data_IF_601242529351
#
_entry.id   IF_601242529351
#
_cell.length_a   1.000
_cell.length_b   1.000
_cell.length_c   1.000
_cell.angle_alpha   90.00
_cell.angle_beta   90.00
_cell.angle_gamma   90.00
#
_symmetry.space_group_name_H-M   'P 1'
#
loop_
_entity.id
_entity.type
_entity.pdbx_description
1 polymer ?
#
# COMPACT_ATOMS: atom_id res chain seq x y z
N UNK A 1 33.35 56.33 -16.99
CA UNK A 1 33.40 55.17 -15.57
C UNK A 1 32.05 53.58 -15.73
N UNK A 2 31.00 54.60 -16.41
CA UNK A 2 30.27 53.32 -17.09
C UNK A 2 30.52 52.60 -17.96
N UNK A 3 31.44 52.60 -18.64
CA UNK A 3 31.99 51.76 -20.18
C UNK A 3 32.83 50.68 -19.56
N UNK A 4 33.44 51.00 -18.34
CA UNK A 4 34.90 50.07 -17.58
C UNK A 4 33.63 49.08 -17.10
N UNK A 5 32.25 49.19 -16.74
CA UNK A 5 31.50 48.27 -15.39
C UNK A 5 31.22 47.40 -16.40
N UNK A 6 30.45 47.64 -17.55
CA UNK A 6 29.97 47.03 -18.57
C UNK A 6 31.00 45.73 -19.70
N UNK A 7 31.86 46.06 -19.46
CA UNK A 7 33.48 45.23 -19.61
C UNK A 7 33.74 44.18 -18.84
N UNK A 8 33.71 44.71 -17.45
CA UNK A 8 33.97 43.58 -16.74
C UNK A 8 33.09 42.66 -16.16
N UNK A 9 31.74 43.27 -16.33
CA UNK A 9 30.61 42.09 -16.51
C UNK A 9 30.98 41.31 -17.42
N UNK A 10 31.04 41.73 -18.73
CA UNK A 10 30.98 40.90 -19.79
C UNK A 10 32.26 40.01 -19.98
N UNK A 11 32.97 40.17 -19.16
CA UNK A 11 34.29 39.61 -18.73
C UNK A 11 33.90 38.10 -18.13
N UNK A 12 33.67 38.87 -16.89
CA UNK A 12 32.99 38.10 -15.68
C UNK A 12 32.09 36.68 -16.18
N UNK A 13 31.03 36.94 -16.96
CA UNK A 13 29.93 36.11 -17.43
C UNK A 13 30.72 34.92 -18.72
N UNK A 14 31.81 35.79 -19.21
CA UNK A 14 32.40 34.36 -20.14
C UNK A 14 33.25 33.34 -19.26
N UNK A 15 33.76 34.10 -18.36
CA UNK A 15 35.02 32.99 -17.02
C UNK A 15 33.93 31.96 -16.67
N UNK A 16 32.47 32.58 -16.21
CA UNK A 16 31.61 32.30 -15.69
C UNK A 16 31.06 30.92 -16.34
N UNK A 17 31.22 30.95 -17.95
CA UNK A 17 30.85 29.88 -18.86
C UNK A 17 31.46 28.91 -19.29
N UNK A 18 33.27 29.30 -18.90
CA UNK A 18 34.18 28.73 -19.45
C UNK A 18 34.42 27.71 -18.27
N UNK A 19 34.02 27.95 -17.20
CA UNK A 19 34.30 27.45 -15.88
C UNK A 19 32.65 26.05 -16.05
N UNK A 20 32.14 26.84 -16.16
CA UNK A 20 30.58 25.96 -16.65
C UNK A 20 30.70 24.92 -17.23
N UNK A 21 31.62 25.01 -18.66
CA UNK A 21 31.62 24.23 -19.69
C UNK A 21 33.01 22.69 -19.21
N UNK A 22 33.69 23.39 -18.54
CA UNK A 22 34.91 22.67 -17.95
C UNK A 22 34.49 21.84 -16.80
N UNK A 23 33.36 22.33 -15.84
CA UNK A 23 32.51 21.26 -15.25
C UNK A 23 31.85 20.32 -15.73
N UNK A 24 31.01 20.46 -16.89
CA UNK A 24 30.26 19.68 -17.59
C UNK A 24 30.56 18.11 -17.59
N UNK A 25 32.00 17.66 -18.04
CA UNK A 25 32.62 16.13 -17.81
C UNK A 25 33.10 15.73 -16.49
N UNK A 26 32.81 16.29 -15.71
CA UNK A 26 32.88 15.46 -14.38
C UNK A 26 31.50 15.17 -13.94
N UNK A 27 30.56 15.49 -14.52
CA UNK A 27 29.03 15.04 -14.22
C UNK A 27 28.34 13.80 -15.20
N UNK A 28 29.47 13.69 -15.93
CA UNK A 28 29.31 11.91 -16.77
C UNK A 28 29.92 11.17 -16.21
N UNK A 29 29.40 10.85 -14.97
CA UNK A 29 30.33 9.10 -14.72
C UNK A 29 29.24 8.49 -15.40
N UNK A 30 29.69 7.88 -15.74
CA UNK A 30 29.27 6.22 -16.88
C UNK A 30 28.86 5.40 -15.77
N UNK A 31 27.84 5.14 -15.84
CA UNK A 31 27.54 4.37 -15.00
C UNK A 31 27.53 3.35 -15.67
N UNK A 32 28.15 1.99 -15.43
CA UNK A 32 28.23 1.14 -16.47
C UNK A 32 27.34 0.07 -16.37
N UNK A 33 26.92 -0.35 -17.46
CA UNK A 33 25.31 -1.24 -17.58
C UNK A 33 25.80 -2.65 -17.99
N UNK A 34 25.53 -3.32 -17.61
CA UNK A 34 25.35 -4.53 -17.15
C UNK A 34 24.44 -5.31 -18.35
N UNK A 35 24.71 -5.91 -19.56
CA UNK A 35 23.41 -6.77 -20.21
C UNK A 35 23.80 -8.38 -20.41
N UNK A 36 22.65 -8.93 -20.75
CA UNK A 36 22.41 -10.39 -21.00
C UNK A 36 20.75 -10.94 -21.12
N UNK A 37 20.47 -12.16 -21.09
CA UNK A 37 19.39 -12.45 -21.33
C UNK A 37 19.00 -13.79 -20.33
N UNK A 38 17.63 -13.54 -20.36
CA UNK A 38 17.10 -15.05 -19.06
C UNK A 38 16.29 -15.88 -20.16
N UNK A 39 17.06 -17.15 -20.22
CA UNK A 39 16.29 -18.05 -21.46
C UNK A 39 15.61 -18.74 -20.40
N UNK A 40 15.00 -19.97 -20.91
CA UNK A 40 14.08 -21.17 -21.09
C UNK A 40 14.02 -22.09 -21.84
N UNK A 41 13.97 -23.84 -21.77
CA UNK A 41 14.28 -24.49 -22.86
C UNK A 41 12.75 -24.75 -22.93
N UNK A 42 12.09 -24.87 -24.14
CA UNK A 42 10.80 -25.00 -24.16
C UNK A 42 10.71 -26.19 -24.22
N UNK A 43 9.39 -27.21 -24.24
CA UNK A 43 9.01 -28.60 -23.90
C UNK A 43 9.60 -29.06 -25.36
N UNK A 44 10.03 -28.37 -26.82
CA UNK A 44 10.16 -28.93 -27.80
C UNK A 44 12.45 -29.10 -27.67
N UNK A 45 12.50 -28.46 -27.01
CA UNK A 45 14.03 -28.34 -26.75
C UNK A 45 14.31 -26.75 -26.93
N UNK A 46 14.05 -26.10 -27.27
CA UNK A 46 14.58 -25.20 -28.34
C UNK A 46 14.60 -24.00 -26.87
N UNK A 47 15.57 -23.44 -27.08
CA UNK A 47 16.30 -22.47 -26.26
C UNK A 47 15.56 -20.96 -26.45
N UNK A 48 14.58 -20.69 -25.83
CA UNK A 48 13.34 -19.15 -25.84
C UNK A 48 14.28 -18.36 -24.45
N UNK A 49 14.07 -16.89 -24.98
CA UNK A 49 14.16 -15.74 -24.13
C UNK A 49 12.76 -15.98 -23.40
N UNK A 50 13.15 -15.50 -22.06
CA UNK A 50 11.99 -15.27 -21.21
C UNK A 50 11.56 -13.56 -20.58
N UNK A 51 10.12 -13.46 -21.66
CA UNK A 51 9.81 -12.26 -21.06
C UNK A 51 9.23 -11.69 -19.83
N UNK A 52 9.43 -10.15 -19.27
CA UNK A 52 9.00 -10.14 -17.75
C UNK A 52 9.90 -10.55 -16.89
N UNK A 53 10.89 -11.47 -17.04
CA UNK A 53 11.62 -12.11 -15.49
C UNK A 53 12.32 -11.22 -14.85
N UNK A 54 12.00 -10.88 -13.92
CA UNK A 54 12.85 -9.90 -12.72
C UNK A 54 14.29 -10.05 -12.47
N UNK A 55 15.22 -9.00 -12.81
CA UNK A 55 16.23 -9.36 -12.55
C UNK A 55 16.87 -8.05 -11.62
N UNK A 56 17.50 -8.66 -10.81
CA UNK A 56 18.04 -7.60 -9.58
C UNK A 56 19.11 -8.11 -8.62
N UNK A 57 20.04 -6.85 -8.18
CA UNK A 57 20.92 -7.23 -7.12
C UNK A 57 20.55 -7.41 -5.75
N UNK A 58 20.77 -8.46 -4.95
CA UNK A 58 20.14 -8.99 -4.06
C UNK A 58 20.81 -7.90 -2.78
N UNK A 59 20.09 -7.54 -1.81
CA UNK A 59 19.90 -6.57 -1.06
C UNK A 59 19.64 -5.23 -1.65
N UNK A 60 19.78 -4.79 -2.85
CA UNK A 60 19.16 -3.30 -3.09
C UNK A 60 17.64 -3.34 -3.49
N UNK A 61 18.02 -2.15 -4.62
CA UNK A 61 16.91 -1.09 -4.97
C UNK A 61 17.00 -1.23 -6.46
N UNK A 62 17.98 -1.75 -6.73
CA UNK A 62 18.30 -1.96 -8.26
C UNK A 62 18.07 -3.14 -9.03
N UNK A 63 17.05 -2.89 -9.41
CA UNK A 63 16.57 -4.09 -10.74
C UNK A 63 16.03 -3.82 -11.96
N UNK A 64 15.81 -4.82 -13.15
CA UNK A 64 14.89 -4.45 -13.94
C UNK A 64 14.12 -5.39 -14.57
N UNK A 65 13.57 -5.84 -15.65
CA UNK A 65 12.69 -6.99 -16.16
C UNK A 65 13.20 -6.81 -17.46
N UNK A 66 13.38 -8.29 -18.08
CA UNK A 66 13.18 -8.85 -19.37
C UNK A 66 12.64 -8.29 -20.44
N UNK A 67 12.98 -7.48 -21.55
CA UNK A 67 12.15 -7.58 -22.73
C UNK A 67 11.22 -8.68 -23.46
N UNK A 68 10.37 -8.36 -24.55
CA UNK A 68 9.69 -9.59 -25.31
C UNK A 68 10.86 -11.11 -25.94
N UNK A 69 11.87 -10.71 -26.08
CA UNK A 69 13.17 -11.23 -26.30
C UNK A 69 13.73 -11.85 -25.48
N UNK A 70 13.52 -11.44 -23.96
CA UNK A 70 14.26 -11.65 -23.15
C UNK A 70 15.87 -11.48 -22.34
N UNK A 71 15.88 -10.13 -23.14
CA UNK A 71 16.85 -9.34 -22.73
C UNK A 71 16.75 -8.65 -21.78
N UNK A 72 17.98 -8.23 -21.01
CA UNK A 72 17.72 -7.15 -19.73
C UNK A 72 19.40 -6.19 -19.57
N UNK A 73 19.18 -5.06 -18.94
CA UNK A 73 20.07 -4.46 -18.71
C UNK A 73 19.88 -3.86 -17.78
N UNK A 74 21.13 -3.66 -16.52
CA UNK A 74 20.89 -3.43 -15.76
C UNK A 74 22.05 -2.63 -14.87
N UNK A 75 21.75 -1.24 -13.98
CA UNK A 75 23.18 -0.99 -13.70
C UNK A 75 23.68 -1.48 -12.62
N UNK A 76 25.27 -1.71 -13.17
CA UNK A 76 26.42 -2.30 -12.42
C UNK A 76 27.27 -1.15 -10.95
N UNK A 77 27.64 -1.72 -9.77
CA UNK A 77 28.57 -1.17 -9.35
C UNK A 77 29.44 -2.46 -8.48
N UNK A 78 30.45 -2.06 -8.75
CA UNK A 78 31.53 -2.89 -7.86
C UNK A 78 31.49 -3.53 -6.12
N UNK A 79 30.27 -3.05 -6.03
CA UNK A 79 29.91 -3.80 -4.54
C UNK A 79 28.58 -4.63 -4.85
N UNK A 80 28.25 -4.59 -5.90
CA UNK A 80 27.03 -5.79 -6.08
C UNK A 80 27.44 -6.95 -6.61
N UNK A 81 27.48 -8.01 -5.70
CA UNK A 81 28.02 -9.27 -5.93
C UNK A 81 26.86 -10.87 -6.34
N UNK A 82 25.68 -10.13 -6.16
CA UNK A 82 24.73 -11.18 -6.01
C UNK A 82 23.44 -10.49 -7.02
N UNK A 83 23.07 -11.63 -7.94
CA UNK A 83 22.42 -11.22 -9.34
C UNK A 83 21.22 -11.95 -9.00
N UNK A 84 19.74 -11.58 -8.92
CA UNK A 84 18.66 -12.45 -8.90
C UNK A 84 18.05 -12.63 -9.76
N UNK A 85 17.53 -13.61 -10.69
CA UNK A 85 16.54 -14.14 -11.37
C UNK A 85 15.06 -14.86 -10.62
N UNK A 86 14.44 -13.80 -11.11
CA UNK A 86 12.91 -14.23 -10.41
C UNK A 86 11.92 -14.52 -11.63
N UNK A 87 10.80 -15.24 -11.96
CA UNK A 87 9.45 -15.38 -12.57
C UNK A 87 8.82 -16.32 -12.13
N UNK A 88 7.41 -16.01 -12.53
CA UNK A 88 6.19 -16.79 -11.92
C UNK A 88 6.54 -17.90 -12.71
N UNK A 89 6.31 -19.29 -12.00
CA UNK A 89 6.44 -20.61 -12.22
C UNK A 89 8.11 -20.66 -12.27
N UNK A 90 8.80 -20.28 -12.70
CA UNK A 90 10.34 -20.81 -12.46
C UNK A 90 10.89 -20.72 -11.20
N UNK A 91 11.99 -21.86 -11.00
CA UNK A 91 12.75 -21.56 -9.64
C UNK A 91 13.20 -20.03 -9.92
N UNK A 92 13.70 -19.31 -8.78
CA UNK A 92 14.31 -17.91 -8.32
C UNK A 92 15.64 -18.51 -8.28
N UNK A 93 16.48 -17.62 -8.73
CA UNK A 93 18.22 -18.60 -8.86
C UNK A 93 19.02 -17.22 -8.25
N UNK A 94 20.08 -17.47 -8.39
CA UNK A 94 20.59 -16.54 -7.74
C UNK A 94 22.39 -16.78 -8.03
N UNK A 95 22.94 -15.94 -9.39
CA UNK A 95 24.39 -16.19 -9.40
C UNK A 95 25.28 -14.94 -8.72
N UNK A 96 26.55 -15.22 -8.73
CA UNK A 96 27.63 -14.29 -8.14
C UNK A 96 28.50 -14.04 -9.44
N UNK A 97 28.57 -12.31 -9.31
CA UNK A 97 29.11 -11.40 -10.84
C UNK A 97 29.87 -10.83 -9.80
N UNK A 98 30.98 -11.37 -10.28
CA UNK A 98 32.68 -10.30 -9.93
C UNK A 98 32.99 -9.18 -10.87
N UNK A 99 32.80 -9.23 -12.05
CA UNK A 99 33.08 -7.99 -13.17
C UNK A 99 31.74 -8.07 -14.05
N UNK A 100 31.93 -6.64 -14.58
CA UNK A 100 30.68 -6.05 -15.52
C UNK A 100 30.95 -7.10 -16.63
N UNK A 101 29.68 -8.66 -16.49
CA UNK A 101 30.30 -9.14 -18.01
C UNK A 101 28.79 -9.03 -18.76
N UNK A 102 28.39 -9.68 -20.07
CA UNK A 102 27.60 -10.12 -20.55
C UNK A 102 26.83 -11.57 -19.46
N UNK A 103 25.96 -11.75 -18.74
CA UNK A 103 25.46 -12.85 -18.52
C UNK A 103 24.07 -13.49 -19.23
N UNK A 104 23.98 -14.84 -19.70
CA UNK A 104 22.81 -15.09 -20.05
C UNK A 104 22.74 -16.11 -18.89
N UNK A 105 21.35 -16.15 -18.51
CA UNK A 105 21.26 -17.23 -17.12
C UNK A 105 19.76 -18.11 -18.14
N UNK A 106 19.62 -19.72 -17.21
CA UNK A 106 18.75 -20.52 -18.09
C UNK A 106 18.01 -20.57 -16.59
N UNK A 107 16.81 -20.21 -16.70
CA UNK A 107 15.70 -20.19 -15.89
C UNK A 107 15.06 -21.72 -16.02
N UNK A 108 14.99 -22.38 -14.94
CA UNK A 108 15.03 -23.74 -14.45
C UNK A 108 12.94 -23.60 -14.22
N UNK A 109 11.93 -24.52 -15.04
CA UNK A 109 10.49 -24.56 -14.44
C UNK A 109 10.94 -25.25 -13.47
N UNK A 110 9.88 -24.98 -12.74
CA UNK A 110 9.70 -25.85 -11.68
C UNK A 110 8.28 -26.74 -12.06
N UNK A 111 9.12 -27.56 -12.28
CA UNK A 111 8.70 -28.73 -13.20
C UNK A 111 7.06 -29.39 -12.32
N UNK A 112 5.95 -29.25 -13.14
CA UNK A 112 5.02 -29.95 -12.84
C UNK A 112 5.06 -30.87 -11.82
N UNK A 113 4.77 -30.31 -10.55
CA UNK A 113 4.71 -31.06 -9.45
C UNK A 113 3.00 -31.62 -9.56
N UNK A 114 2.76 -32.46 -9.93
CA UNK A 114 1.54 -33.63 -9.27
C UNK A 114 0.79 -32.48 -8.36
N UNK A 115 -0.28 -32.08 -8.21
CA UNK A 115 -0.98 -31.04 -7.99
C UNK A 115 -0.84 -31.24 -6.13
N UNK A 116 0.50 -31.38 -5.65
CA UNK A 116 0.09 -31.46 -3.92
C UNK A 116 -0.48 -29.97 -3.80
N UNK A 117 -1.79 -29.87 -3.28
CA UNK A 117 -2.13 -29.46 -2.61
C UNK A 117 -1.42 -28.90 -1.89
N UNK A 118 -0.22 -28.17 -1.17
CA UNK A 118 0.11 -27.37 -0.20
C UNK A 118 -0.95 -26.83 0.21
N UNK A 119 -1.51 -26.93 1.01
CA UNK A 119 -2.15 -25.86 1.85
C UNK A 119 -1.31 -25.01 2.98
N UNK A 120 -0.66 -25.04 2.59
CA UNK A 120 0.60 -23.79 3.23
C UNK A 120 -0.65 -23.22 3.64
N UNK A 121 -0.80 -22.69 4.73
CA UNK A 121 -1.66 -22.33 5.75
C UNK A 121 -0.99 -20.55 5.49
N UNK A 122 -1.08 -19.60 4.34
CA UNK A 122 -0.60 -18.82 4.69
C UNK A 122 -0.02 -18.03 6.11
N UNK A 123 0.64 -17.47 6.34
CA UNK A 123 0.96 -16.93 8.08
C UNK A 123 0.11 -16.05 7.68
N UNK A 124 -0.75 -15.92 8.85
CA UNK A 124 -1.81 -14.73 8.60
C UNK A 124 -0.84 -13.33 9.14
N UNK A 125 0.16 -13.27 9.44
CA UNK A 125 1.01 -12.15 9.87
C UNK A 125 2.62 -12.77 9.21
N UNK A 126 3.42 -12.13 8.13
CA UNK A 126 4.61 -12.62 7.60
C UNK A 126 5.38 -11.23 7.78
N UNK A 127 6.63 -11.82 8.62
CA UNK A 127 7.71 -10.48 8.84
C UNK A 127 8.39 -10.81 7.46
N UNK A 128 8.79 -9.11 6.91
CA UNK A 128 9.87 -9.12 6.25
C UNK A 128 11.27 -8.99 6.63
N UNK A 129 12.18 -10.01 6.23
CA UNK A 129 13.48 -10.24 6.54
C UNK A 129 14.15 -9.55 5.72
N UNK A 130 13.79 -9.53 4.26
CA UNK A 130 14.49 -8.47 3.46
C UNK A 130 14.80 -7.78 2.94
N UNK A 131 13.45 -6.24 3.88
CA UNK A 131 13.79 -4.89 4.21
C UNK A 131 14.54 -4.34 5.62
N UNK A 132 15.33 -3.37 5.18
CA UNK A 132 15.81 -2.81 5.98
C UNK A 132 15.04 -2.02 7.16
N UNK A 133 13.70 -2.21 6.80
CA UNK A 133 13.04 -1.89 7.91
C UNK A 133 12.14 -2.88 8.55
N UNK A 134 11.45 -2.56 9.65
CA UNK A 134 11.03 -3.80 10.15
C UNK A 134 9.06 -4.05 10.05
N UNK A 135 8.68 -4.43 8.96
CA UNK A 135 7.62 -4.38 8.03
C UNK A 135 7.12 -5.72 8.33
N UNK A 136 6.33 -5.84 8.92
CA UNK A 136 5.07 -6.68 9.52
C UNK A 136 3.83 -7.06 7.92
N UNK A 137 3.58 -7.92 7.75
CA UNK A 137 1.90 -7.74 6.40
C UNK A 137 1.17 -8.52 6.77
N UNK A 138 0.00 -8.19 7.06
CA UNK A 138 -1.20 -8.86 7.10
C UNK A 138 -2.01 -9.12 6.03
N UNK A 139 -2.57 -9.93 6.11
CA UNK A 139 -3.20 -10.64 4.57
C UNK A 139 -4.78 -10.39 4.56
N UNK A 140 -5.53 -10.32 3.83
CA UNK A 140 -6.86 -10.17 4.30
C UNK A 140 -7.58 -11.81 4.52
N UNK A 141 -6.96 -12.61 4.77
CA UNK A 141 -7.35 -13.38 5.44
C UNK A 141 -7.54 -13.50 6.81
N UNK A 142 -6.62 -12.80 7.55
CA UNK A 142 -6.34 -12.96 8.50
C UNK A 142 -7.54 -11.66 9.04
N UNK A 143 -7.46 -10.20 8.22
CA UNK A 143 -8.57 -9.76 8.47
C UNK A 143 -10.11 -10.24 8.41
N UNK A 144 -10.72 -10.58 7.62
CA UNK A 144 -11.72 -11.67 7.51
C UNK A 144 -11.97 -12.56 9.03
N UNK A 145 -11.00 -12.92 9.33
CA UNK A 145 -11.26 -13.56 11.04
C UNK A 145 -11.74 -12.85 12.24
N UNK A 146 -11.58 -11.88 12.17
CA UNK A 146 -12.24 -10.78 12.70
C UNK A 146 -13.56 -9.81 13.12
N UNK A 147 -13.94 -10.78 12.06
CA UNK A 147 -15.64 -10.12 11.57
C UNK A 147 -15.98 -8.85 11.15
N UNK A 148 -14.67 -7.95 10.80
CA UNK A 148 -13.88 -7.03 11.27
C UNK A 148 -14.68 -5.96 9.94
N UNK A 149 -15.38 -4.49 10.42
CA UNK A 149 -16.07 -4.21 9.80
C UNK A 149 -15.33 -2.88 8.78
N UNK A 150 -14.47 -2.60 9.75
CA UNK A 150 -13.72 -1.36 9.11
C UNK A 150 -12.23 -1.81 9.65
N UNK A 151 -11.44 -1.05 9.28
CA UNK A 151 -9.60 -0.94 9.34
C UNK A 151 -9.09 -0.87 10.94
N UNK A 152 -10.28 0.55 11.49
CA UNK A 152 -9.60 0.44 13.10
C UNK A 152 -10.10 -1.30 13.72
N UNK A 153 -11.00 -2.19 13.98
CA UNK A 153 -11.44 -3.02 14.31
C UNK A 153 -10.57 -4.06 13.56
N UNK A 154 -9.85 -4.08 12.66
CA UNK A 154 -9.13 -5.14 11.86
C UNK A 154 -7.46 -5.66 12.82
N UNK A 155 -7.23 -4.09 13.57
CA UNK A 155 -6.06 -3.87 14.48
C UNK A 155 -6.30 -4.98 15.83
N UNK A 156 -7.42 -5.20 15.98
CA UNK A 156 -7.43 -5.76 17.31
C UNK A 156 -6.88 -7.33 17.75
N UNK A 157 -7.20 -7.79 16.53
CA UNK A 157 -6.82 -9.09 16.54
C UNK A 157 -5.10 -9.32 16.19
N UNK A 158 -4.18 -8.07 15.73
CA UNK A 158 -3.07 -8.18 16.06
C UNK A 158 -2.24 -7.41 17.00
N UNK A 159 -1.47 -8.59 17.95
CA UNK A 159 -0.34 -7.98 18.73
C UNK A 159 0.41 -7.10 18.58
N UNK A 160 0.86 -6.82 17.46
CA UNK A 160 1.95 -5.76 17.21
C UNK A 160 1.23 -4.04 16.98
N UNK A 161 0.11 -4.28 17.48
CA UNK A 161 -0.76 -2.32 17.42
C UNK A 161 -1.64 -2.59 18.38
N UNK A 162 -1.63 -1.62 19.22
CA UNK A 162 -2.17 -1.43 20.81
C UNK A 162 -3.40 -0.36 19.80
N UNK A 163 -4.69 -1.12 20.22
CA UNK A 163 -5.64 -0.12 19.41
C UNK A 163 -6.73 0.14 20.80
N UNK A 164 -6.84 1.32 21.13
CA UNK A 164 -7.98 1.81 21.87
C UNK A 164 -8.88 2.75 22.01
N UNK A 165 -10.21 2.85 22.70
CA UNK A 165 -10.71 3.93 22.37
C UNK A 165 -9.97 5.19 22.81
N UNK A 166 -10.30 6.26 21.43
CA UNK A 166 -9.36 7.30 22.15
C UNK A 166 -10.34 8.41 22.61
N UNK A 167 -11.87 7.99 22.90
CA UNK A 167 -12.66 8.82 23.26
C UNK A 167 -14.09 8.21 23.56
N UNK A 168 -14.78 8.24 24.93
CA UNK A 168 -16.10 6.98 25.22
C UNK A 168 -16.97 7.91 24.74
N UNK A 169 -17.22 9.06 24.28
CA UNK A 169 -18.37 9.86 23.68
C UNK A 169 -18.51 9.53 22.35
N UNK A 170 -17.69 9.11 21.21
CA UNK A 170 -17.30 9.00 19.74
C UNK A 170 -17.00 7.63 19.57
N UNK A 171 -16.83 6.46 20.53
CA UNK A 171 -16.62 5.17 20.30
C UNK A 171 -15.36 5.28 19.19
N UNK A 172 -14.49 6.27 18.72
CA UNK A 172 -13.24 6.43 18.18
C UNK A 172 -12.24 5.29 18.43
N UNK A 173 -11.53 5.00 17.99
CA UNK A 173 -10.35 3.65 18.08
C UNK A 173 -9.43 4.64 17.59
N UNK A 174 -8.66 5.02 18.70
CA UNK A 174 -7.05 5.17 17.99
C UNK A 174 -6.00 4.31 17.99
N UNK A 175 -5.12 4.42 17.40
CA UNK A 175 -4.04 3.11 16.98
C UNK A 175 -2.70 4.12 17.91
N UNK A 176 -1.87 2.88 18.39
CA UNK A 176 -0.43 3.28 19.32
C UNK A 176 0.50 2.45 18.66
N UNK A 177 1.73 3.21 18.51
CA UNK A 177 2.67 2.45 17.86
C UNK A 177 3.88 3.00 18.88
N UNK A 178 4.22 2.75 19.82
CA UNK A 178 5.99 2.56 20.54
C UNK A 178 5.19 3.28 21.36
N UNK A 179 4.18 3.54 22.06
CA UNK A 179 3.76 4.15 22.71
C UNK A 179 2.62 6.03 22.24
N UNK A 180 3.68 5.96 20.93
CA UNK A 180 2.83 7.05 20.45
C UNK A 180 1.98 7.28 19.90
N UNK A 181 1.00 8.11 19.29
CA UNK A 181 -0.30 8.31 19.01
C UNK A 181 -0.52 8.92 17.76
N UNK A 182 -1.32 9.54 16.88
CA UNK A 182 -1.49 10.56 15.90
C UNK A 182 -1.31 11.93 16.41
N UNK A 183 -0.30 12.42 15.81
CA UNK A 183 -0.23 12.68 14.75
C UNK A 183 1.54 11.99 13.96
N UNK A 184 1.76 11.00 15.28
CA UNK A 184 3.10 10.21 15.11
C UNK A 184 2.92 8.74 14.25
N UNK A 185 2.07 8.47 13.30
CA UNK A 185 1.61 7.73 12.62
C UNK A 185 1.33 7.94 11.60
N UNK A 186 1.92 7.43 10.76
CA UNK A 186 1.81 7.85 8.67
C UNK A 186 0.61 6.87 8.65
N UNK A 187 -0.76 7.66 8.08
CA UNK A 187 -1.46 6.00 7.40
C UNK A 187 -1.85 6.61 6.12
N UNK A 188 -1.43 5.56 5.49
CA UNK A 188 -1.05 5.29 3.71
C UNK A 188 -2.05 5.08 3.28
N UNK A 189 -2.36 4.67 1.94
CA UNK A 189 -3.34 3.55 1.01
C UNK A 189 -2.19 3.97 -0.05
N UNK A 190 -2.07 2.29 -0.45
CA UNK A 190 -1.22 2.56 -1.83
C UNK A 190 0.04 3.79 -2.07
N UNK A 191 0.45 3.55 -0.67
CA UNK A 191 1.77 4.58 -0.47
C UNK A 191 1.19 5.52 -0.38
N UNK A 192 -0.02 6.63 -0.29
CA UNK A 192 -0.44 7.79 -0.27
C UNK A 192 -0.76 7.64 0.69
N UNK A 193 -0.94 9.04 1.38
CA UNK A 193 -1.00 9.63 2.76
C UNK A 193 -2.66 10.20 2.54
N UNK A 194 -3.25 9.49 3.43
CA UNK A 194 -4.62 9.32 3.17
C UNK A 194 -5.97 10.05 4.23
N UNK A 195 -4.79 9.36 5.40
CA UNK A 195 -5.48 9.60 6.79
C UNK A 195 -4.47 10.97 8.00
N UNK A 196 -5.25 12.36 7.75
CA UNK A 196 -3.96 12.92 7.86
C UNK A 196 -4.79 14.14 8.94
N UNK A 197 -4.06 14.78 9.87
CA UNK A 197 -4.86 16.42 10.42
C UNK A 197 -5.97 15.73 11.65
N UNK A 198 -7.26 16.18 10.92
CA UNK A 198 -8.21 15.83 12.14
C UNK A 198 -9.00 14.76 11.67
N UNK A 199 -9.12 14.54 10.39
CA UNK A 199 -9.35 13.23 10.22
C UNK A 199 -8.74 11.59 10.75
N UNK A 200 -7.82 11.97 10.95
CA UNK A 200 -7.05 10.72 12.19
C UNK A 200 -7.51 10.23 13.28
N UNK A 201 -8.36 10.77 13.57
CA UNK A 201 -9.51 10.48 14.83
C UNK A 201 -10.49 9.41 14.35
N UNK A 202 -10.79 9.41 12.83
CA UNK A 202 -12.01 8.59 12.66
C UNK A 202 -11.83 8.15 11.06
N UNK A 203 -10.49 8.48 10.90
CA UNK A 203 -10.42 7.91 9.65
C UNK A 203 -10.07 6.15 8.69
N UNK A 204 -9.51 5.81 9.99
CA UNK A 204 -9.27 4.90 10.25
C UNK A 204 -10.92 3.37 9.99
N UNK A 205 -12.16 4.49 10.62
CA UNK A 205 -13.63 3.99 10.44
C UNK A 205 -13.86 3.88 9.37
N UNK A 206 -13.58 4.90 8.25
CA UNK A 206 -13.94 4.89 6.78
C UNK A 206 -13.49 4.01 5.71
N UNK A 207 -12.68 3.13 5.86
CA UNK A 207 -12.29 2.19 5.32
C UNK A 207 -12.51 0.56 5.47
N UNK A 208 -13.30 0.34 4.80
CA UNK A 208 -13.92 -1.25 4.86
C UNK A 208 -13.21 -2.62 5.00
N UNK A 209 -13.08 -3.25 6.19
CA UNK A 209 -12.14 -4.10 5.99
C UNK A 209 -11.91 -5.01 5.04
N UNK A 210 -12.88 -5.39 4.24
CA UNK A 210 -13.64 -6.09 2.97
C UNK A 210 -12.73 -5.02 1.61
N UNK A 211 -12.59 -4.10 1.54
CA UNK A 211 -11.87 -3.61 0.59
C UNK A 211 -10.19 -3.29 0.87
N UNK A 212 -9.67 -3.81 1.82
CA UNK A 212 -8.60 -4.41 1.75
C UNK A 212 -7.52 -5.36 1.54
N UNK A 213 -6.75 -5.60 0.72
CA UNK A 213 -6.26 -6.99 0.57
C UNK A 213 -4.92 -7.61 1.29
N UNK A 214 -4.20 -6.39 1.35
CA UNK A 214 -3.07 -6.18 2.94
C UNK A 214 -2.79 -4.68 3.31
N UNK A 215 -2.44 -5.02 4.08
CA UNK A 215 -1.47 -3.84 5.31
C UNK A 215 -0.53 -4.50 5.61
N UNK A 216 0.71 -3.31 5.48
CA UNK A 216 2.21 -3.47 6.12
C UNK A 216 2.15 -2.27 7.06
N UNK A 217 2.76 -3.17 8.27
CA UNK A 217 2.70 -2.17 9.18
C UNK A 217 4.27 -2.36 9.45
N UNK A 218 5.06 -0.73 9.14
CA UNK A 218 6.56 -0.46 9.54
C UNK A 218 6.98 0.07 10.69
N UNK A 219 7.38 -0.53 11.85
CA UNK A 219 7.20 0.15 12.98
C UNK A 219 8.92 1.00 13.29
N UNK A 220 8.93 2.37 14.09
CA UNK A 220 9.96 2.90 14.12
C UNK A 220 9.88 3.75 13.01
N UNK A 221 10.96 5.08 13.36
CA UNK A 221 11.03 5.74 12.38
C UNK A 221 11.15 5.39 10.51
N UNK A 222 9.93 6.53 9.89
CA UNK A 222 9.72 6.17 8.70
C UNK A 222 10.70 6.86 7.66
N UNK A 223 10.58 6.47 6.43
CA UNK A 223 11.50 7.57 5.24
C UNK A 223 11.23 9.05 5.67
N UNK A 224 12.02 9.59 5.50
CA UNK A 224 12.72 10.84 5.67
C UNK A 224 11.66 11.99 4.53
N UNK A 225 11.22 11.56 3.78
CA UNK A 225 10.13 12.02 3.38
C UNK A 225 9.12 11.96 3.72
N UNK A 226 8.37 11.05 4.70
CA UNK A 226 7.47 11.17 5.01
C UNK A 226 7.23 11.67 6.19
N UNK A 227 8.32 12.91 6.48
CA UNK A 227 7.99 14.00 7.45
C UNK A 227 7.92 13.01 9.07
N UNK A 228 7.90 14.31 9.61
CA UNK A 228 7.37 14.20 11.51
C UNK A 228 6.08 12.80 11.46
N UNK A 229 5.26 12.88 10.86
CA UNK A 229 3.99 12.23 10.34
C UNK A 229 4.50 10.37 10.88
N UNK A 230 5.48 10.04 10.49
CA UNK A 230 5.81 8.58 10.63
C UNK A 230 7.07 8.20 11.56
N UNK A 231 7.06 9.26 12.64
CA UNK A 231 8.18 8.70 14.11
C UNK A 231 7.76 7.64 14.54
N UNK A 232 6.49 7.32 14.85
CA UNK A 232 6.34 5.90 15.62
C UNK A 232 6.17 5.01 14.56
N UNK A 233 6.10 4.83 13.46
CA UNK A 233 5.62 4.18 12.51
C UNK A 233 4.74 4.58 11.41
N UNK A 234 4.15 3.87 10.06
CA UNK A 234 3.43 3.27 9.67
C UNK A 234 3.00 2.04 9.45
N UNK A 235 1.33 2.81 8.68
CA UNK A 235 0.54 1.82 8.32
C UNK A 235 0.40 1.88 6.34
N UNK A 236 0.70 1.42 5.93
CA UNK A 236 0.14 1.30 4.36
C UNK A 236 -0.79 -0.27 3.79
N UNK A 237 -2.31 -0.03 3.44
CA UNK A 237 -3.13 -0.61 2.88
C UNK A 237 -3.51 -0.26 1.81
N UNK A 238 -2.73 -1.69 1.12
CA UNK A 238 -2.83 -1.77 -0.08
C UNK A 238 -4.82 -2.38 -0.57
N UNK A 239 -5.00 -1.77 -1.40
CA UNK A 239 -6.88 -2.37 -2.10
C UNK A 239 -6.87 -3.32 -2.96
N UNK A 240 -7.37 -3.67 -2.68
CA UNK A 240 -8.26 -4.89 -3.75
C UNK A 240 -8.77 -4.47 -5.57
N UNK A 241 -7.84 -5.47 -6.08
CA UNK A 241 -7.72 -4.82 -7.29
C UNK A 241 -8.48 -5.16 -8.29
N UNK A 242 -9.92 -4.74 -9.17
CA UNK A 242 -10.71 -5.00 -10.05
C UNK A 242 -10.17 -6.66 -11.05
N UNK A 243 -8.65 -6.25 -11.59
CA UNK A 243 -8.43 -7.51 -12.25
C UNK A 243 -8.53 -8.97 -11.73
N UNK A 244 -8.40 -8.97 -9.91
CA UNK A 244 -7.43 -10.07 -9.61
C UNK A 244 -8.73 -10.21 -8.42
N UNK A 245 -9.42 -9.38 -8.01
CA UNK A 245 -10.54 -9.72 -6.97
C UNK A 245 -11.89 -10.35 -7.71
N UNK A 246 -12.56 -11.32 -6.63
CA UNK A 246 -13.75 -12.10 -7.52
C UNK A 246 -14.47 -11.14 -8.17
N UNK A 247 -15.61 -11.77 -8.74
CA UNK A 247 -16.38 -11.00 -9.80
C UNK A 247 -17.50 -10.52 -9.24
N UNK A 248 -18.15 -11.42 -8.44
CA UNK A 248 -19.29 -10.78 -7.37
C UNK A 248 -18.33 -11.30 -5.65
N UNK A 249 -18.38 -10.40 -5.03
CA UNK A 249 -17.98 -10.77 -3.42
C UNK A 249 -19.44 -10.05 -3.36
N UNK A 250 -20.30 -10.64 -1.71
CA UNK A 250 -21.08 -10.63 -1.16
C UNK A 250 -20.73 -10.48 0.76
N UNK A 251 -20.77 -10.09 1.40
CA UNK A 251 -20.38 -9.83 2.90
C UNK A 251 -21.51 -9.30 3.45
N UNK A 252 -22.19 -10.27 4.27
CA UNK A 252 -23.20 -9.69 5.01
C UNK A 252 -22.37 -9.69 6.49
N UNK A 253 -23.25 -8.96 7.75
CA UNK A 253 -22.76 -8.86 9.31
C UNK A 253 -23.86 -8.34 9.57
N UNK A 254 -24.37 -9.48 10.72
CA UNK A 254 -25.46 -8.84 11.92
C UNK A 254 -24.69 -9.11 13.48
N UNK A 255 -25.51 -8.49 13.55
CA UNK A 255 -25.08 -8.73 15.68
C UNK A 255 -26.12 -8.17 16.28
N UNK A 256 -26.38 -8.82 17.42
CA UNK A 256 -27.43 -8.93 18.30
C UNK A 256 -27.31 -7.35 19.21
N UNK A 257 -26.20 -6.65 19.05
CA UNK A 257 -26.27 -5.25 19.30
C UNK A 257 -27.20 -4.26 18.42
N UNK A 258 -28.04 -4.68 17.66
CA UNK A 258 -28.45 -3.97 16.38
C UNK A 258 -27.52 -3.21 15.41
N UNK A 259 -26.43 -4.01 15.26
CA UNK A 259 -25.73 -3.64 14.04
C UNK A 259 -25.73 -4.36 12.93
N UNK A 260 -25.83 -3.72 11.69
CA UNK A 260 -26.04 -4.47 10.24
C UNK A 260 -25.00 -3.67 9.43
N UNK A 261 -24.24 -4.45 8.71
CA UNK A 261 -23.44 -4.32 7.58
C UNK A 261 -23.43 -4.98 6.61
N UNK A 262 -23.13 -4.12 5.36
CA UNK A 262 -23.48 -5.63 3.55
C UNK A 262 -22.27 -4.70 2.96
N UNK A 263 -21.24 -5.17 2.69
CA UNK A 263 -20.18 -5.07 1.50
C UNK A 263 -20.42 -6.25 0.34
N UNK A 264 -20.55 -5.58 -1.38
CA UNK A 264 -20.81 -5.83 -1.94
C UNK A 264 -19.56 -5.36 -2.94
N UNK A 265 -19.13 -6.28 -3.85
CA UNK A 265 -17.61 -6.17 -4.70
C UNK A 265 -18.05 -6.68 -6.05
N UNK A 266 -18.48 -6.02 -6.85
CA UNK A 266 -18.34 -6.12 -8.29
C UNK A 266 -17.21 -5.69 -9.51
N UNK A 267 -16.54 -6.73 -10.00
CA UNK A 267 -15.18 -6.76 -10.98
C UNK A 267 -15.60 -7.42 -11.96
N UNK A 268 -15.21 -6.33 -13.07
CA UNK A 268 -14.95 -7.00 -14.55
C UNK A 268 -13.82 -6.43 -15.24
N UNK A 269 -13.60 -7.28 -16.19
CA UNK A 269 -12.56 -6.80 -16.99
C UNK A 269 -12.84 -6.38 -18.61
N UNK A 270 -13.03 -5.30 -18.89
CA UNK A 270 -13.23 -4.89 -19.91
C UNK A 270 -12.99 -5.27 -21.58
N UNK A 271 -11.18 -5.58 -21.23
CA UNK A 271 -10.47 -6.33 -22.10
C UNK A 271 -8.90 -6.15 -21.63
N UNK A 272 -8.06 -6.66 -22.34
CA UNK A 272 -6.56 -7.39 -21.69
C UNK A 272 -5.70 -6.16 -20.93
N UNK A 273 -6.12 -4.72 -20.75
CA UNK A 273 -5.14 -4.07 -19.61
C UNK A 273 -6.42 -3.19 -19.08
N UNK A 274 -7.59 -3.27 -19.70
CA UNK A 274 -8.64 -2.00 -18.51
C UNK A 274 -9.72 -2.92 -17.81
N UNK A 275 -9.64 -2.90 -16.66
CA UNK A 275 -10.47 -3.84 -15.60
C UNK A 275 -11.00 -2.18 -14.66
N UNK A 276 -12.17 -2.89 -14.19
CA UNK A 276 -13.16 -2.05 -13.46
C UNK A 276 -13.59 -2.47 -12.37
N UNK A 277 -14.17 -2.02 -10.89
CA UNK A 277 -14.55 -2.89 -10.13
C UNK A 277 -15.62 -1.31 -9.48
N UNK A 278 -16.95 -2.06 -8.82
CA UNK A 278 -17.39 -1.17 -7.73
C UNK A 278 -17.60 -1.58 -6.74
N UNK A 279 -16.95 -1.12 -5.88
CA UNK A 279 -17.10 -1.43 -4.34
C UNK A 279 -18.23 -0.79 -3.58
N UNK A 280 -19.32 -1.25 -2.32
CA UNK A 280 -20.02 -0.87 -2.01
C UNK A 280 -20.28 -1.34 -0.45
N UNK A 281 -20.26 -0.38 0.33
CA UNK A 281 -20.07 -0.32 1.89
C UNK A 281 -21.19 0.01 2.52
N UNK A 282 -22.13 -0.88 3.52
CA UNK A 282 -22.84 -0.02 4.51
C UNK A 282 -22.80 -0.36 5.30
N UNK A 283 -22.95 0.14 6.50
CA UNK A 283 -22.77 0.11 8.30
C UNK A 283 -23.62 0.77 9.11
N UNK A 284 -24.77 0.04 9.66
CA UNK A 284 -25.93 0.66 10.53
C UNK A 284 -25.59 0.07 11.98
N UNK A 285 -26.18 0.83 12.77
CA UNK A 285 -25.94 0.82 14.33
C UNK A 285 -27.18 1.58 15.05
N UNK A 286 -28.21 1.28 15.52
CA UNK A 286 -29.51 2.14 16.01
C UNK A 286 -29.37 1.62 16.83
N UNK A 287 -29.42 0.81 17.75
CA UNK A 287 -29.48 0.45 19.11
C UNK A 287 -28.80 1.32 20.14
N UNK A 288 -29.52 2.70 20.79
CA UNK A 288 -29.16 3.28 22.01
C UNK A 288 -28.62 1.91 23.58
N UNK A 289 -27.36 2.00 23.57
CA UNK A 289 -26.77 1.04 24.52
C UNK A 289 -26.54 2.16 25.95
N UNK A 290 -27.52 1.61 26.99
CA UNK A 290 -26.38 2.20 28.15
C UNK A 290 -26.27 1.19 29.74
N UNK A 291 -25.57 0.47 29.28
CA UNK A 291 -25.21 -0.81 30.83
C UNK A 291 -24.90 -0.25 31.88
N UNK A 292 -25.01 1.46 32.06
CA UNK A 292 -23.85 1.61 33.68
C UNK A 292 -25.01 2.36 34.46
N UNK A 293 -26.59 2.58 33.68
CA UNK A 293 -27.47 3.26 33.81
C UNK A 293 -27.34 5.08 34.26
N UNK A 294 -26.31 5.69 33.02
CA UNK A 294 -25.74 6.93 33.49
C UNK A 294 -26.77 8.06 33.03
N UNK A 295 -27.49 7.92 31.95
CA UNK A 295 -28.47 8.52 31.34
C UNK A 295 -27.91 8.59 29.93
N UNK A 296 -26.49 8.39 29.74
CA UNK A 296 -25.91 8.50 27.96
C UNK A 296 -25.74 7.26 27.20
N UNK A 297 -25.28 7.41 26.00
CA UNK A 297 -25.01 6.40 25.26
C UNK A 297 -23.41 5.65 25.16
N UNK A 298 -23.37 4.22 25.97
CA UNK A 298 -21.90 3.42 25.73
C UNK A 298 -21.35 3.67 24.17
N UNK A 299 -22.73 3.25 23.15
CA UNK A 299 -21.79 3.29 21.63
C UNK A 299 -22.51 4.76 21.04
N UNK A 300 -21.89 5.26 20.18
CA UNK A 300 -22.56 6.34 19.67
C UNK A 300 -23.34 5.22 18.23
N UNK A 301 -24.87 5.86 18.02
CA UNK A 301 -25.32 5.04 16.80
C UNK A 301 -25.10 5.78 15.43
N UNK A 302 -24.90 4.93 14.63
CA UNK A 302 -24.54 5.54 13.45
C UNK A 302 -24.77 5.24 12.38
N UNK A 303 -25.06 5.53 10.84
CA UNK A 303 -25.29 5.08 9.98
C UNK A 303 -24.37 5.77 8.71
N UNK A 304 -23.47 4.74 7.64
CA UNK A 304 -22.35 4.90 6.84
C UNK A 304 -22.68 4.11 5.28
N UNK A 305 -22.65 5.41 4.58
CA UNK A 305 -22.77 4.64 3.20
C UNK A 305 -20.92 4.83 2.57
N UNK A 306 -20.63 3.79 1.65
CA UNK A 306 -19.12 3.96 1.36
C UNK A 306 -19.30 3.37 -0.33
N UNK A 307 -18.95 4.55 -1.14
CA UNK A 307 -19.08 3.29 -2.10
C UNK A 307 -17.41 4.12 -3.32
N UNK A 308 -17.13 3.29 -3.91
CA UNK A 308 -15.76 3.19 -4.68
C UNK A 308 -15.88 2.81 -6.04
N UNK A 309 -15.63 3.22 -6.72
CA UNK A 309 -15.60 2.41 -7.98
C UNK A 309 -13.96 2.85 -8.81
N UNK A 310 -13.48 1.86 -8.69
CA UNK A 310 -12.20 1.82 -8.93
C UNK A 310 -11.66 1.26 -10.09
N UNK A 311 -11.04 2.12 -11.13
CA UNK A 311 -10.26 1.49 -12.48
C UNK A 311 -8.92 1.46 -12.40
N UNK A 312 -8.26 0.48 -13.18
CA UNK A 312 -7.43 -0.60 -13.05
C UNK A 312 -6.75 -0.26 -14.69
N UNK A 313 -5.77 0.61 -15.16
CA UNK A 313 -5.23 -0.14 -16.11
C UNK A 313 -4.08 -0.73 -16.45
N UNK A 314 -3.20 -1.89 -16.94
CA UNK A 314 -2.33 -2.64 -16.62
C UNK A 314 -1.73 -2.82 -18.29
N UNK A 315 -0.42 -2.34 -18.84
CA UNK A 315 0.00 -2.29 -19.74
C UNK A 315 1.88 -2.97 -19.65
N UNK A 316 1.40 -4.42 -19.25
CA UNK A 316 2.72 -5.16 -18.80
C UNK A 316 4.23 -4.59 -20.10
N UNK A 317 3.61 -4.69 -21.49
CA UNK A 317 4.76 -4.31 -22.14
C UNK A 317 5.50 -3.12 -22.11
N UNK A 318 4.75 -1.85 -21.65
CA UNK A 318 5.30 -0.88 -21.42
C UNK A 318 5.62 -1.13 -19.99
N UNK A 319 5.01 -2.00 -19.17
CA UNK A 319 5.53 -1.55 -17.59
C UNK A 319 4.89 -0.22 -16.59
N UNK A 320 3.78 -0.48 -17.31
CA UNK A 320 2.72 0.52 -16.72
C UNK A 320 1.82 0.17 -16.13
N UNK A 321 1.34 0.33 -14.43
CA UNK A 321 0.07 0.27 -13.94
C UNK A 321 -0.08 1.87 -13.63
N UNK A 322 -1.81 1.70 -13.81
CA UNK A 322 -2.46 2.79 -13.24
C UNK A 322 -3.62 2.75 -12.40
N UNK A 323 -4.17 3.39 -11.18
CA UNK A 323 -5.04 3.52 -10.80
C UNK A 323 -5.61 4.58 -10.40
N UNK A 324 -7.44 4.49 -11.17
CA UNK A 324 -8.30 6.06 -10.64
C UNK A 324 -9.30 4.94 -9.93
N UNK A 325 -9.38 5.90 -8.97
CA UNK A 325 -10.36 5.45 -7.98
C UNK A 325 -11.59 6.92 -7.76
N UNK A 326 -12.90 6.44 -7.68
CA UNK A 326 -14.14 7.34 -7.20
C UNK A 326 -14.73 6.94 -6.04
N UNK A 327 -14.52 8.10 -5.22
CA UNK A 327 -15.10 7.60 -3.92
C UNK A 327 -16.05 8.60 -3.42
N UNK A 328 -17.11 8.29 -2.80
CA UNK A 328 -18.36 8.53 -1.80
C UNK A 328 -18.13 8.22 -0.62
N UNK A 329 -18.24 8.90 0.21
CA UNK A 329 -18.20 8.32 1.75
C UNK A 329 -19.23 9.12 2.21
N UNK A 330 -20.45 9.23 3.35
CA UNK A 330 -21.29 9.28 4.14
C UNK A 330 -21.01 9.15 5.36
N UNK A 331 -20.69 9.63 6.40
CA UNK A 331 -20.94 8.81 7.62
C UNK A 331 -21.21 9.89 8.49
N UNK A 332 -22.94 9.27 9.04
CA UNK A 332 -23.74 10.32 10.41
C UNK A 332 -23.45 9.42 11.68
N UNK A 333 -22.99 10.68 12.35
CA UNK A 333 -22.97 9.71 14.08
C UNK A 333 -23.85 10.11 14.76
N UNK A 334 -24.47 10.11 16.01
CA UNK A 334 -25.18 10.42 16.69
C UNK A 334 -24.68 10.10 18.50
N UNK A 335 -24.55 10.48 19.56
CA UNK A 335 -23.90 10.21 20.45
C UNK A 335 -24.34 11.73 21.93
N UNK A 336 -23.98 10.98 23.08
CA UNK A 336 -24.44 11.92 24.03
C UNK A 336 -25.73 11.28 25.02
N UNK A 337 -26.69 12.01 25.30
CA UNK A 337 -27.75 11.18 26.20
C UNK A 337 -28.99 10.73 25.72
N UNK A 338 -29.86 9.76 26.44
CA UNK A 338 -30.04 8.71 25.29
C UNK A 338 -31.63 9.56 25.00
N UNK A 339 -32.03 10.55 25.68
CA UNK A 339 -33.22 11.57 25.80
C UNK A 339 -32.97 12.81 24.56
N UNK A 340 -31.23 13.04 24.37
CA UNK A 340 -30.89 14.20 22.91
C UNK A 340 -31.63 13.71 21.14
N UNK A 341 -32.52 14.88 21.55
CA UNK A 341 -33.14 15.36 20.38
C UNK A 341 -32.12 15.82 19.21
N UNK A 342 -31.81 15.76 18.40
CA UNK A 342 -30.93 16.56 17.55
C UNK A 342 -31.91 17.89 17.08
N UNK A 343 -33.33 17.30 16.85
CA UNK A 343 -34.45 18.33 16.06
C UNK A 343 -34.70 19.35 16.88
N UNK A 344 -34.87 19.46 18.47
CA UNK A 344 -35.54 19.78 19.35
C UNK A 344 -34.23 20.73 20.30
N UNK A 345 -33.02 19.89 20.46
CA UNK A 345 -32.38 20.52 21.56
C UNK A 345 -31.12 20.84 20.91
N UNK A 346 -30.49 22.20 21.80
CA UNK A 346 -29.63 23.27 21.49
C UNK A 346 -28.40 23.07 22.24
N UNK A 347 -27.16 23.62 22.26
CA UNK A 347 -26.77 23.79 23.27
C UNK A 347 -27.14 24.33 24.82
N UNK A 348 -28.42 25.35 24.68
CA UNK A 348 -29.00 26.16 25.47
C UNK A 348 -30.24 24.93 26.19
N UNK A 349 -30.04 24.19 25.82
CA UNK A 349 -31.03 22.80 26.44
C UNK A 349 -30.39 22.09 27.56
N UNK A 350 -30.93 21.12 28.46
CA UNK A 350 -30.67 20.44 29.36
C UNK A 350 -29.59 19.21 29.02
N UNK A 351 -30.32 18.99 27.67
CA UNK A 351 -29.32 17.58 26.93
C UNK A 351 -28.59 17.99 26.18
N UNK A 352 -27.62 17.11 26.49
CA UNK A 352 -26.43 17.04 25.64
C UNK A 352 -26.43 16.01 24.63
N UNK A 353 -25.97 16.26 23.50
CA UNK A 353 -25.58 15.44 22.46
C UNK A 353 -24.29 15.66 21.10
#
# INVERSE_FOLDING_TARGET
>A
MLCLLIIQIKKMKFTFIKILIIMLPFLLQSQTEMKGMAMIKTKDGKVAGLPGATVYWLGTDVGTTTNDEGWYTIKYKPEYKKLVFSFIGYRTDTITVNEPKEIHHFMQEVGGLDEVTLTSRKQATAKSYLQSANVMTISSDELLKAACCNLSESFETNPSIDVNFADAVTGTRQIKMLGLTSPYILITSENIPTIRGASQAYGLSFIPGTWVESIQITKGAGSVVNGFESIAGQINTELVKPATDNKLFVNLYGASSERFEANVHLNTSINDKWSTGLYIHGNTHNKKHDVNDDGFMDMPIYDQINIMNRWQYVNLEKGFVSFINFRYLNDAKHTGQLDFNPSTDKLTTNAWG
#
